data_IF_200773414145
#
_entry.id   IF_200773414145
#
_cell.length_a   1.000
_cell.length_b   1.000
_cell.length_c   1.000
_cell.angle_alpha   90.00
_cell.angle_beta   90.00
_cell.angle_gamma   90.00
#
_symmetry.space_group_name_H-M   'P 1'
#
loop_
_entity.id
_entity.type
_entity.pdbx_description
1 polymer ?
#
# COMPACT_ATOMS: atom_id res chain seq x y z
N UNK A 1 0.15 8.96 19.82
CA UNK A 1 0.38 10.64 19.73
C UNK A 1 1.68 10.71 18.68
N UNK A 2 2.14 11.22 18.05
CA UNK A 2 3.79 11.36 17.40
C UNK A 2 4.08 12.27 18.35
N UNK A 3 5.45 11.71 18.51
CA UNK A 3 6.15 12.86 19.93
C UNK A 3 6.82 13.91 18.37
N UNK A 4 5.88 14.79 18.15
CA UNK A 4 6.62 15.51 16.46
C UNK A 4 7.85 16.17 17.58
N UNK A 5 8.47 16.68 18.88
CA UNK A 5 8.88 17.45 19.33
C UNK A 5 10.55 16.80 19.17
N UNK A 6 10.56 15.49 19.54
CA UNK A 6 11.70 14.50 19.14
C UNK A 6 12.12 14.94 17.58
N UNK A 7 11.65 14.55 16.43
CA UNK A 7 12.17 14.81 15.42
C UNK A 7 12.20 16.33 14.67
N UNK A 8 11.67 17.67 15.41
CA UNK A 8 11.73 18.74 15.31
C UNK A 8 13.82 18.69 15.97
N UNK A 9 13.41 18.29 17.30
CA UNK A 9 14.61 18.48 17.96
C UNK A 9 15.93 17.84 17.20
N UNK A 10 15.63 16.66 16.35
CA UNK A 10 16.81 16.33 15.28
C UNK A 10 16.91 17.08 14.44
N UNK A 11 15.74 17.79 13.58
CA UNK A 11 16.18 18.38 12.60
C UNK A 11 16.85 19.82 13.05
N UNK A 12 16.70 20.30 14.18
CA UNK A 12 17.13 21.87 14.68
C UNK A 12 18.70 21.74 14.66
N UNK A 13 19.10 20.24 15.35
CA UNK A 13 20.54 20.38 15.23
C UNK A 13 21.34 20.10 14.54
N UNK A 14 20.68 19.56 13.13
CA UNK A 14 21.37 20.07 11.43
C UNK A 14 21.27 21.45 11.33
N UNK A 15 22.34 21.77 10.19
CA UNK A 15 22.09 22.92 9.51
C UNK A 15 21.69 23.04 8.30
N UNK A 16 20.43 22.53 8.21
CA UNK A 16 19.42 22.43 7.15
C UNK A 16 18.80 23.48 6.14
N UNK A 17 19.27 24.10 5.38
CA UNK A 17 19.08 24.90 4.67
C UNK A 17 17.57 25.14 4.16
N UNK A 18 16.80 24.08 3.35
CA UNK A 18 15.67 23.92 3.04
C UNK A 18 14.94 22.16 3.11
N UNK A 19 14.10 22.12 4.09
CA UNK A 19 13.06 20.91 4.30
C UNK A 19 11.79 21.12 3.86
N UNK A 20 11.18 20.14 3.33
CA UNK A 20 10.32 19.60 2.34
C UNK A 20 9.79 18.58 3.60
N UNK A 21 8.21 18.90 3.69
CA UNK A 21 7.58 18.26 4.27
C UNK A 21 6.13 17.87 3.40
N UNK A 22 6.28 16.42 3.15
CA UNK A 22 5.10 15.87 2.40
C UNK A 22 4.31 14.54 3.56
N UNK A 23 3.31 14.28 3.19
CA UNK A 23 2.03 13.76 3.96
C UNK A 23 0.68 12.63 3.01
N UNK A 24 0.70 12.00 3.59
CA UNK A 24 -0.87 11.49 2.83
C UNK A 24 -1.84 12.70 3.37
N UNK A 25 -3.39 12.44 2.35
CA UNK A 25 -4.11 13.09 2.16
C UNK A 25 -4.88 12.97 4.04
N UNK A 26 -5.03 12.26 4.86
CA UNK A 26 -5.61 11.91 6.60
C UNK A 26 -4.35 12.38 7.02
N UNK A 27 -2.84 13.04 6.47
CA UNK A 27 -2.15 13.86 7.89
C UNK A 27 -2.30 15.34 7.95
N UNK A 28 -2.65 15.89 6.76
CA UNK A 28 -2.74 17.12 6.45
C UNK A 28 -2.96 18.10 7.74
N UNK A 29 -3.53 17.97 9.02
CA UNK A 29 -3.76 18.49 10.26
C UNK A 29 -2.13 18.48 10.86
N UNK A 30 -1.78 17.12 10.71
CA UNK A 30 -0.99 16.77 11.57
C UNK A 30 1.41 17.16 10.82
N UNK A 31 0.80 17.62 9.57
CA UNK A 31 1.37 18.40 8.59
C UNK A 31 1.71 19.89 8.86
N UNK A 32 0.61 20.36 9.39
CA UNK A 32 0.60 22.10 9.55
C UNK A 32 1.04 22.06 10.89
N UNK A 33 0.58 21.20 12.04
CA UNK A 33 0.78 20.95 13.27
C UNK A 33 2.91 21.23 13.21
N UNK A 34 3.35 20.05 12.67
CA UNK A 34 4.58 20.29 12.30
C UNK A 34 5.20 21.28 11.52
N UNK A 35 4.79 21.94 10.58
CA UNK A 35 5.24 22.89 9.97
C UNK A 35 5.26 24.04 10.91
N UNK A 36 4.17 24.27 11.84
CA UNK A 36 4.16 25.36 12.70
C UNK A 36 5.59 25.49 13.44
N UNK A 37 5.35 24.12 14.13
CA UNK A 37 6.35 23.82 15.73
C UNK A 37 7.65 23.63 14.49
N UNK A 38 8.09 23.39 13.93
CA UNK A 38 9.65 23.50 13.11
C UNK A 38 9.78 24.82 13.10
N UNK A 39 8.91 25.77 12.38
CA UNK A 39 8.91 27.20 11.97
C UNK A 39 9.20 27.97 13.22
N UNK A 40 8.64 28.09 14.32
CA UNK A 40 8.72 28.34 15.40
C UNK A 40 10.07 28.44 16.15
N UNK A 41 11.01 27.12 15.87
CA UNK A 41 11.98 26.85 16.30
C UNK A 41 13.10 27.08 15.64
N UNK A 42 13.31 27.32 14.17
CA UNK A 42 14.30 27.46 13.20
C UNK A 42 13.55 28.71 12.71
N UNK A 43 14.48 29.47 12.67
CA UNK A 43 13.88 31.18 12.16
C UNK A 43 14.45 30.96 10.19
N UNK A 44 15.70 30.67 10.13
CA UNK A 44 16.15 31.29 8.81
C UNK A 44 16.42 29.90 8.26
N UNK A 45 14.94 28.66 8.05
CA UNK A 45 15.37 27.71 7.27
C UNK A 45 14.11 28.18 6.24
N UNK A 46 14.13 27.77 4.58
CA UNK A 46 13.26 27.35 3.94
C UNK A 46 12.07 26.61 3.88
N UNK A 47 11.16 26.27 4.92
CA UNK A 47 10.00 25.14 4.70
C UNK A 47 9.50 25.56 3.80
N UNK A 48 8.70 24.20 3.35
CA UNK A 48 8.16 24.16 1.80
C UNK A 48 6.89 22.53 1.98
N UNK A 49 5.86 23.16 2.29
CA UNK A 49 4.77 21.99 2.45
C UNK A 49 4.69 21.90 1.17
N UNK A 50 4.64 20.06 1.05
CA UNK A 50 4.14 19.65 0.02
C UNK A 50 2.79 19.22 -0.56
N UNK A 51 1.89 20.41 -0.88
CA UNK A 51 0.38 20.01 -0.66
C UNK A 51 0.04 19.10 -1.61
N UNK A 52 0.64 18.36 -2.38
CA UNK A 52 -0.08 17.39 -3.05
C UNK A 52 -0.31 16.15 -2.55
N UNK A 53 -1.29 15.69 -2.58
CA UNK A 53 -1.69 14.12 -1.92
C UNK A 53 -1.10 13.08 -2.36
N UNK A 54 -0.25 12.07 -1.51
CA UNK A 54 0.30 11.24 -1.73
C UNK A 54 -0.71 9.79 -1.26
N UNK A 55 -0.69 9.06 -2.18
CA UNK A 55 -0.93 7.60 -1.96
C UNK A 55 -0.37 6.43 -0.54
N UNK A 56 1.09 7.60 -0.21
CA UNK A 56 2.04 6.60 0.89
C UNK A 56 3.27 6.99 0.62
N UNK A 57 4.06 6.26 1.03
CA UNK A 57 6.01 5.92 0.88
C UNK A 57 6.42 5.46 -0.40
N UNK A 58 5.24 5.08 -1.21
CA UNK A 58 5.80 4.22 -2.38
C UNK A 58 5.37 5.60 -3.73
N UNK A 59 4.89 6.53 -3.09
CA UNK A 59 4.52 8.07 -4.08
C UNK A 59 5.11 9.18 -3.55
N UNK A 60 6.84 9.09 -3.36
CA UNK A 60 7.69 10.09 -3.75
C UNK A 60 7.90 10.67 -4.90
N UNK A 61 7.74 11.93 -4.77
CA UNK A 61 8.03 13.21 -6.15
C UNK A 61 9.22 13.43 -5.99
N UNK A 62 10.50 11.96 -6.98
CA UNK A 62 11.81 12.07 -6.96
C UNK A 62 12.13 13.38 -8.11
N UNK A 63 11.29 13.33 -9.07
CA UNK A 63 11.32 14.36 -10.15
C UNK A 63 11.82 15.92 -9.70
N UNK A 64 10.19 16.00 -8.53
CA UNK A 64 10.26 17.28 -7.96
C UNK A 64 11.07 17.51 -7.00
N UNK A 65 11.65 16.91 -6.26
CA UNK A 65 12.85 16.87 -5.37
C UNK A 65 14.17 16.67 -5.64
N UNK A 66 13.98 16.54 -6.77
CA UNK A 66 15.49 16.22 -7.78
C UNK A 66 16.08 18.18 -7.98
N UNK A 67 15.04 18.60 -8.79
CA UNK A 67 15.02 19.80 -9.17
C UNK A 67 14.94 20.71 -8.01
N UNK A 68 14.58 20.66 -6.67
CA UNK A 68 14.20 21.50 -5.55
C UNK A 68 15.26 21.04 -5.00
N UNK A 69 16.25 20.31 -4.89
CA UNK A 69 17.15 19.95 -4.30
C UNK A 69 17.33 19.95 -2.44
N UNK A 70 16.28 19.51 -2.28
CA UNK A 70 16.21 20.35 -0.44
C UNK A 70 17.11 19.02 0.03
N UNK A 71 17.47 19.80 1.39
CA UNK A 71 18.68 19.23 2.33
C UNK A 71 17.91 17.74 2.95
N UNK A 72 16.11 17.40 2.91
CA UNK A 72 15.25 16.71 3.79
C UNK A 72 14.55 16.76 3.54
N UNK A 73 13.81 15.65 3.09
CA UNK A 73 12.02 15.31 2.87
C UNK A 73 11.79 14.74 4.24
N UNK A 74 10.79 15.16 4.73
CA UNK A 74 10.36 14.87 5.87
C UNK A 74 8.50 13.91 5.78
N UNK A 75 8.65 12.69 5.13
CA UNK A 75 7.32 11.99 4.86
C UNK A 75 6.34 12.00 6.14
N UNK A 76 5.25 12.11 6.12
CA UNK A 76 4.74 11.86 7.43
C UNK A 76 3.37 11.01 7.00
N UNK A 77 3.35 9.88 8.31
CA UNK A 77 2.09 8.72 8.38
C UNK A 77 2.71 7.51 7.91
N UNK A 78 3.84 6.93 7.02
CA UNK A 78 4.22 6.03 6.57
C UNK A 78 5.39 5.71 6.90
N UNK A 79 5.81 4.38 7.42
CA UNK A 79 7.58 3.83 7.26
C UNK A 79 8.16 3.85 5.78
N UNK A 80 9.32 3.67 5.51
CA UNK A 80 10.10 3.50 4.04
C UNK A 80 9.17 2.25 3.30
N UNK A 81 8.77 2.47 2.18
CA UNK A 81 8.66 1.60 1.51
C UNK A 81 9.85 0.36 1.15
N UNK A 82 9.74 -0.43 0.98
CA UNK A 82 10.78 -1.54 1.20
C UNK A 82 11.54 -1.83 0.01
N UNK A 83 12.52 -1.33 0.00
CA UNK A 83 13.38 -1.33 -0.93
C UNK A 83 13.67 -0.27 -1.75
N UNK A 84 12.46 0.65 -1.58
CA UNK A 84 12.76 2.05 -2.17
C UNK A 84 13.49 3.07 -1.34
N UNK A 85 14.02 2.76 -0.28
CA UNK A 85 15.20 3.83 0.09
C UNK A 85 16.50 3.53 -0.34
N UNK A 86 16.65 2.54 -0.35
CA UNK A 86 17.71 2.03 -1.15
C UNK A 86 18.11 3.06 -2.52
N UNK A 87 16.62 3.39 -3.89
CA UNK A 87 16.59 3.74 -4.56
C UNK A 87 17.09 5.14 -4.32
N UNK A 88 15.95 5.91 -3.52
CA UNK A 88 16.01 7.01 -3.02
C UNK A 88 17.51 7.70 -3.07
N UNK A 89 18.75 6.92 -1.75
CA UNK A 89 19.68 7.97 -1.22
C UNK A 89 20.86 7.31 -2.37
N UNK A 90 20.57 6.26 -3.47
CA UNK A 90 21.55 6.59 -4.93
C UNK A 90 20.91 7.95 -5.40
N UNK A 91 20.08 8.63 -5.42
CA UNK A 91 19.61 9.87 -6.26
C UNK A 91 19.97 10.64 -5.66
N UNK A 92 20.51 10.49 -4.18
CA UNK A 92 21.12 11.72 -3.52
C UNK A 92 20.23 12.65 -2.63
N UNK A 93 18.86 11.81 -2.77
CA UNK A 93 17.91 12.56 -1.49
C UNK A 93 17.88 11.94 -0.63
N UNK A 94 17.23 12.70 0.81
CA UNK A 94 17.58 12.22 2.12
C UNK A 94 15.79 12.55 2.38
N UNK A 95 15.07 11.13 2.97
CA UNK A 95 13.95 10.90 2.91
C UNK A 95 14.01 10.66 4.79
N UNK A 96 13.18 11.38 5.37
CA UNK A 96 13.12 10.99 7.24
C UNK A 96 11.37 10.31 7.30
N UNK A 97 11.44 9.24 7.33
CA UNK A 97 9.74 9.24 7.58
C UNK A 97 9.48 9.08 8.98
N UNK A 98 8.49 9.88 9.44
CA UNK A 98 7.60 9.91 10.48
C UNK A 98 6.69 8.71 10.93
N UNK A 99 6.22 7.94 10.98
CA UNK A 99 5.25 6.93 11.26
C UNK A 99 3.93 7.66 12.00
N UNK A 100 3.09 7.89 11.75
CA UNK A 100 1.95 7.97 12.53
C UNK A 100 1.22 6.59 13.58
N UNK A 101 1.76 6.89 14.81
CA UNK A 101 0.80 5.93 15.40
C UNK A 101 -0.47 6.18 16.24
N UNK A 102 -1.59 5.38 16.36
CA UNK A 102 -2.71 5.01 16.65
C UNK A 102 -2.89 4.13 18.14
N UNK A 103 -3.19 5.52 19.36
CA UNK A 103 -3.18 4.65 20.51
C UNK A 103 -4.14 4.03 20.99
N UNK A 104 -4.49 2.80 20.76
CA UNK A 104 -5.79 1.66 21.77
C UNK A 104 -5.75 2.00 23.09
N UNK A 105 -6.94 1.97 23.42
CA UNK A 105 -6.96 2.16 25.03
C UNK A 105 -6.63 0.39 25.66
N UNK A 106 -6.79 0.43 26.87
CA UNK A 106 -6.89 -0.52 26.98
C UNK A 106 -8.01 -1.65 27.38
N UNK A 107 -8.99 -0.87 27.12
CA UNK A 107 -10.20 -1.52 27.06
C UNK A 107 -10.48 -2.46 25.41
N UNK A 108 -9.85 -1.31 24.02
CA UNK A 108 -9.87 -1.97 22.79
C UNK A 108 -8.31 -3.08 22.81
N UNK A 109 -7.47 -2.86 23.78
CA UNK A 109 -6.64 -3.99 23.72
C UNK A 109 -6.82 -4.60 24.00
N UNK A 110 -7.66 -5.12 25.35
CA UNK A 110 -8.53 -6.48 25.73
C UNK A 110 -9.14 -7.45 25.34
N UNK A 111 -10.26 -6.04 24.29
CA UNK A 111 -11.47 -6.70 23.15
C UNK A 111 -10.43 -7.47 22.37
N UNK A 112 -9.40 -7.28 21.50
CA UNK A 112 -8.84 -7.51 20.54
C UNK A 112 -8.04 -8.84 20.98
N UNK A 113 -7.62 -8.60 22.80
CA UNK A 113 -7.04 -9.79 23.23
C UNK A 113 -7.67 -11.03 23.53
N UNK A 114 -9.20 -10.76 23.57
CA UNK A 114 -10.46 -11.98 23.90
C UNK A 114 -10.72 -12.32 22.67
N UNK A 115 -10.72 -11.59 21.40
CA UNK A 115 -11.41 -11.76 20.27
C UNK A 115 -10.19 -13.07 19.67
N UNK A 116 -8.91 -12.87 19.93
CA UNK A 116 -8.44 -13.45 19.24
C UNK A 116 -7.80 -14.86 19.83
N UNK A 117 -7.87 -14.77 21.16
CA UNK A 117 -7.90 -16.33 22.12
C UNK A 117 -8.77 -16.90 21.67
N UNK A 118 -10.01 -16.58 21.30
CA UNK A 118 -11.07 -17.46 21.27
C UNK A 118 -10.94 -18.61 20.57
N UNK A 119 -9.59 -18.58 19.00
CA UNK A 119 -9.42 -19.53 18.68
C UNK A 119 -7.75 -20.35 18.49
N UNK A 120 -7.93 -20.86 20.23
CA UNK A 120 -6.58 -21.04 20.95
C UNK A 120 -5.67 -22.44 20.66
N UNK A 121 -7.07 -22.91 19.11
CA UNK A 121 -6.66 -24.56 18.72
C UNK A 121 -6.36 -24.14 17.19
N UNK A 122 -6.63 -22.77 16.29
CA UNK A 122 -6.29 -22.79 15.58
C UNK A 122 -4.89 -21.98 14.98
N UNK A 123 -4.14 -22.35 14.39
CA UNK A 123 -2.66 -21.38 13.78
C UNK A 123 -3.41 -20.10 13.83
N UNK A 124 -3.18 -18.99 13.95
CA UNK A 124 -3.54 -17.46 13.99
C UNK A 124 -2.53 -16.75 13.52
N UNK A 125 -2.80 -16.22 12.15
CA UNK A 125 -1.92 -15.11 11.68
C UNK A 125 -2.73 -13.59 12.34
N UNK A 126 -1.64 -12.68 13.10
CA UNK A 126 -1.91 -11.93 13.59
C UNK A 126 -0.86 -10.31 12.74
N UNK A 127 -1.88 -9.49 12.01
CA UNK A 127 -1.29 -8.65 11.49
C UNK A 127 -2.54 -7.23 11.89
N UNK A 128 -1.01 -6.46 11.26
CA UNK A 128 -1.74 -4.60 11.47
C UNK A 128 -1.31 -3.64 10.29
N UNK A 129 -2.04 -3.05 10.15
CA UNK A 129 -1.25 -1.70 9.24
C UNK A 129 -0.44 -0.83 10.23
N UNK A 130 0.62 0.17 9.83
CA UNK A 130 1.69 0.60 10.46
C UNK A 130 1.08 1.51 11.77
N UNK A 131 -0.45 2.14 11.44
CA UNK A 131 -1.01 2.91 12.67
C UNK A 131 -0.97 2.17 13.59
N UNK A 132 -1.62 0.99 13.63
CA UNK A 132 -1.64 -0.34 15.15
C UNK A 132 -0.61 -1.07 15.50
N UNK A 133 0.68 -0.85 14.49
CA UNK A 133 1.31 -1.98 14.73
C UNK A 133 2.00 -2.10 16.70
N UNK A 134 2.19 -0.77 17.00
CA UNK A 134 2.48 -0.75 18.57
C UNK A 134 1.54 -1.45 19.50
N UNK A 135 0.66 -0.94 19.32
CA UNK A 135 -0.77 -1.71 19.90
C UNK A 135 -0.99 -3.25 19.86
N UNK A 136 -0.92 -3.83 18.18
CA UNK A 136 -0.88 -4.86 18.38
C UNK A 136 0.45 -5.98 18.96
N UNK A 137 1.46 -5.40 18.96
CA UNK A 137 3.10 -5.78 19.67
C UNK A 137 2.06 -6.10 21.38
N UNK A 138 1.52 -4.85 22.01
CA UNK A 138 1.28 -4.84 22.75
C UNK A 138 0.22 -5.78 23.55
N UNK A 139 -0.93 -6.68 22.72
CA UNK A 139 -1.49 -7.61 22.75
C UNK A 139 -0.73 -9.11 22.29
N UNK A 140 -0.26 -8.87 21.05
CA UNK A 140 0.80 -10.09 20.86
C UNK A 140 1.86 -10.89 21.92
N UNK A 141 1.94 -10.15 22.95
CA UNK A 141 2.87 -9.99 23.99
C UNK A 141 2.06 -10.99 25.25
N UNK A 142 0.75 -10.41 25.05
CA UNK A 142 -0.63 -11.31 26.38
C UNK A 142 -1.23 -12.60 25.26
N UNK A 143 -1.19 -13.10 24.29
CA UNK A 143 -1.11 -14.30 23.81
C UNK A 143 -0.55 -15.00 23.81
N UNK A 144 -1.13 -16.69 23.43
CA UNK A 144 -0.18 -17.54 23.32
C UNK A 144 0.75 -17.54 22.23
N UNK A 145 1.56 -17.38 22.42
CA UNK A 145 2.64 -17.55 21.13
C UNK A 145 3.27 -19.28 20.39
N UNK A 146 2.08 -19.95 21.14
CA UNK A 146 2.76 -21.80 20.21
C UNK A 146 1.80 -22.02 19.17
N UNK A 147 0.26 -20.73 19.03
CA UNK A 147 -0.39 -20.88 17.75
C UNK A 147 -0.76 -20.00 17.39
N UNK A 148 -0.18 -18.75 17.92
CA UNK A 148 -0.42 -16.97 17.31
C UNK A 148 1.24 -16.20 16.90
N UNK A 149 0.75 -16.17 15.78
CA UNK A 149 2.22 -15.59 14.66
C UNK A 149 1.99 -14.09 14.41
N UNK A 150 2.73 -13.58 14.24
CA UNK A 150 2.93 -12.56 13.28
C UNK A 150 3.62 -12.96 11.73
N UNK A 151 2.83 -12.03 10.55
CA UNK A 151 2.64 -12.30 9.58
C UNK A 151 3.75 -11.12 8.89
N UNK A 152 5.05 -12.14 8.63
CA UNK A 152 6.29 -12.03 7.55
C UNK A 152 5.83 -11.12 6.82
N UNK A 153 6.16 -9.63 6.41
CA UNK A 153 6.66 -9.74 5.20
C UNK A 153 7.66 -8.98 4.87
N UNK A 154 8.77 -9.37 3.71
CA UNK A 154 10.29 -8.80 3.49
C UNK A 154 10.28 -7.52 3.59
N UNK A 155 11.09 -6.81 4.15
CA UNK A 155 11.60 -5.23 4.53
C UNK A 155 10.36 -4.49 4.84
N UNK A 156 9.40 -5.12 5.84
CA UNK A 156 8.19 -4.75 7.23
C UNK A 156 8.98 -5.24 8.38
N UNK A 157 8.80 -4.22 9.28
CA UNK A 157 8.37 -4.87 10.63
C UNK A 157 7.42 -5.80 10.57
N UNK A 158 7.96 -7.20 11.56
CA UNK A 158 6.56 -8.21 11.85
C UNK A 158 5.54 -7.88 12.04
N UNK A 159 4.56 -8.85 11.37
CA UNK A 159 3.05 -8.10 11.34
C UNK A 159 2.45 -7.10 10.61
N UNK A 160 3.02 -5.83 10.06
CA UNK A 160 2.93 -5.23 9.12
C UNK A 160 2.38 -5.49 7.75
N UNK A 161 1.26 -5.18 7.39
CA UNK A 161 1.07 -5.66 5.77
C UNK A 161 0.81 -4.54 5.30
N UNK A 162 1.13 -3.91 3.89
CA UNK A 162 1.18 -3.12 3.03
C UNK A 162 0.18 -4.02 2.03
N UNK A 163 -0.97 -3.74 1.50
CA UNK A 163 -2.19 -4.54 0.71
C UNK A 163 -1.28 -4.84 -1.16
N UNK A 164 -0.89 -3.66 -1.27
CA UNK A 164 -0.09 -3.91 -2.63
C UNK A 164 1.27 -4.97 -2.69
N UNK A 165 1.71 -5.14 -1.41
CA UNK A 165 3.52 -6.36 -1.36
C UNK A 165 2.55 -7.74 -1.08
N UNK A 166 1.41 -7.90 -1.17
CA UNK A 166 0.53 -9.21 -0.32
C UNK A 166 1.07 -10.39 -1.44
N UNK A 167 1.41 -10.20 -2.78
CA UNK A 167 1.46 -11.37 -3.76
C UNK A 167 2.58 -12.52 -3.13
N UNK A 168 3.60 -12.17 -2.00
CA UNK A 168 4.49 -12.88 -1.56
C UNK A 168 3.60 -13.96 -0.56
N UNK A 169 2.50 -13.29 -0.02
CA UNK A 169 1.92 -13.90 1.08
C UNK A 169 1.52 -14.75 1.23
N UNK A 170 1.13 -15.73 0.54
CA UNK A 170 0.69 -16.86 0.37
C UNK A 170 2.05 -17.76 0.91
N UNK A 171 3.16 -17.37 0.73
CA UNK A 171 4.31 -18.81 1.07
C UNK A 171 4.49 -18.34 2.50
N UNK A 172 4.12 -17.32 3.38
CA UNK A 172 4.11 -17.01 4.49
C UNK A 172 3.10 -17.24 5.47
N UNK A 173 2.05 -17.74 5.00
CA UNK A 173 0.41 -17.90 5.31
C UNK A 173 -0.13 -19.35 5.33
N UNK A 174 0.82 -20.06 4.83
CA UNK A 174 0.02 -21.44 4.08
C UNK A 174 -0.13 -21.79 5.28
N UNK A 175 0.25 -21.98 6.05
CA UNK A 175 0.76 -22.70 7.29
C UNK A 175 -0.39 -22.47 8.63
N UNK A 176 -0.94 -20.97 8.46
CA UNK A 176 -2.34 -20.56 9.18
C UNK A 176 -3.70 -21.31 8.63
N UNK A 177 -4.24 -20.99 10.18
CA UNK A 177 -5.92 -21.68 9.55
C UNK A 177 -6.65 -20.32 9.56
N UNK A 178 -6.43 -19.44 10.26
CA UNK A 178 -6.83 -17.85 10.47
C UNK A 178 -6.32 -16.46 10.23
N UNK A 179 -6.78 -15.55 10.17
CA UNK A 179 -5.89 -14.03 9.92
C UNK A 179 -6.67 -13.26 11.21
N UNK A 180 -6.02 -12.55 11.71
CA UNK A 180 -6.97 -11.24 11.87
C UNK A 180 -5.67 -10.30 11.76
N UNK A 181 -6.30 -9.00 11.64
CA UNK A 181 -6.05 -7.68 10.44
C UNK A 181 -6.44 -6.55 11.93
N UNK A 182 -5.54 -6.02 12.12
CA UNK A 182 -6.06 -5.08 13.01
C UNK A 182 -5.71 -3.30 12.07
N UNK A 183 -6.77 -2.67 12.12
CA UNK A 183 -6.94 -1.74 11.28
C UNK A 183 -8.33 -0.56 11.06
N UNK A 184 -8.21 0.36 10.52
CA UNK A 184 -9.54 1.33 10.48
C UNK A 184 -10.03 1.36 9.23
N UNK A 185 -9.61 0.11 8.20
CA UNK A 185 -9.86 0.47 7.24
C UNK A 185 -10.10 -1.31 6.10
N UNK A 186 -10.44 -1.79 5.26
CA UNK A 186 -10.48 -2.64 4.44
C UNK A 186 -9.16 -2.93 3.04
N UNK A 187 -8.68 -1.90 3.06
CA UNK A 187 -7.41 -1.73 1.82
C UNK A 187 -6.27 -2.94 1.86
N UNK A 188 -5.97 -2.54 3.30
CA UNK A 188 -4.44 -3.42 3.90
C UNK A 188 -5.09 -4.74 4.24
N UNK A 189 -6.37 -5.41 4.24
CA UNK A 189 -6.71 -6.32 4.93
C UNK A 189 -7.14 -6.93 3.71
N UNK A 190 -7.75 -6.43 2.74
CA UNK A 190 -8.59 -6.98 1.50
C UNK A 190 -6.76 -7.82 1.17
N UNK A 191 -6.20 -6.48 0.56
CA UNK A 191 -5.12 -7.41 0.01
C UNK A 191 -4.34 -8.57 0.71
N UNK A 192 -4.58 -8.59 2.06
CA UNK A 192 -3.69 -10.20 2.80
C UNK A 192 -4.95 -10.99 2.82
N UNK A 193 -6.05 -10.83 2.48
CA UNK A 193 -7.14 -12.00 2.46
C UNK A 193 -7.07 -12.28 0.88
N UNK A 194 -7.34 -11.77 -0.21
CA UNK A 194 -7.15 -12.07 -1.07
C UNK A 194 -5.49 -12.87 -1.86
N UNK A 195 -4.18 -12.93 -1.20
CA UNK A 195 -3.05 -13.20 -1.51
C UNK A 195 -2.84 -14.36 -0.53
N UNK A 196 -3.51 -14.83 0.87
CA UNK A 196 -3.28 -15.51 1.27
C UNK A 196 -3.64 -16.75 1.23
N UNK A 197 -4.97 -16.52 1.00
CA UNK A 197 -6.05 -17.81 0.67
C UNK A 197 -6.49 -17.78 2.10
N UNK A 198 -6.52 -17.34 2.83
CA UNK A 198 -7.29 -17.56 4.29
C UNK A 198 -8.33 -17.00 4.72
N UNK A 199 -9.29 -17.33 5.33
CA UNK A 199 -10.27 -16.52 6.28
C UNK A 199 -9.26 -15.63 6.80
N UNK A 200 -9.61 -14.41 6.70
CA UNK A 200 -9.10 -12.83 7.17
C UNK A 200 -10.34 -12.17 7.84
N UNK A 201 -10.06 -11.88 9.03
CA UNK A 201 -10.93 -10.75 9.73
C UNK A 201 -10.42 -9.57 9.98
N UNK A 202 -11.09 -8.56 9.50
CA UNK A 202 -10.45 -7.12 9.67
C UNK A 202 -11.26 -6.63 11.33
N UNK A 203 -10.47 -6.65 12.54
CA UNK A 203 -10.61 -5.85 13.79
C UNK A 203 -10.41 -4.36 13.33
N UNK A 204 -12.09 -3.61 13.36
CA UNK A 204 -12.26 -2.68 13.12
C UNK A 204 -12.13 -2.44 14.70
N UNK A 205 -10.90 -1.48 15.42
CA UNK A 205 -10.75 -0.62 16.47
C UNK A 205 -11.89 0.19 16.72
N UNK A 206 -12.39 1.41 15.79
CA UNK A 206 -13.06 2.29 16.07
C UNK A 206 -14.98 2.12 16.17
N UNK A 207 -14.86 0.76 15.65
CA UNK A 207 -16.40 0.55 15.98
C UNK A 207 -16.65 -0.78 16.47
N UNK A 208 -15.27 -1.40 16.97
CA UNK A 208 -15.51 -2.63 18.52
C UNK A 208 -16.15 -3.75 17.46
N UNK A 209 -15.82 -3.65 15.83
CA UNK A 209 -16.43 -4.48 15.19
C UNK A 209 -15.28 -5.72 14.58
N UNK A 210 -15.95 -6.96 14.14
CA UNK A 210 -15.41 -8.17 13.49
C UNK A 210 -16.04 -8.29 12.21
N UNK A 211 -15.19 -8.14 10.81
CA UNK A 211 -15.53 -8.18 10.07
C UNK A 211 -14.99 -9.29 9.07
N UNK A 212 -15.98 -10.33 8.67
CA UNK A 212 -15.23 -11.22 7.39
C UNK A 212 -15.20 -10.67 6.26
N UNK A 213 -13.89 -11.05 5.99
CA UNK A 213 -13.33 -10.20 4.37
C UNK A 213 -13.62 -11.45 3.03
N UNK A 214 -14.49 -12.73 3.42
CA UNK A 214 -15.22 -13.56 2.80
C UNK A 214 -15.61 -12.87 1.74
N UNK A 215 -16.77 -12.52 1.84
CA UNK A 215 -17.84 -12.04 0.78
C UNK A 215 -17.11 -11.27 0.06
N UNK A 216 -16.15 -9.91 0.64
CA UNK A 216 -15.47 -9.18 -0.02
C UNK A 216 -14.25 -9.62 -1.09
N UNK A 217 -13.51 -10.83 -0.91
CA UNK A 217 -13.09 -11.87 -1.61
C UNK A 217 -13.29 -12.45 -2.52
N UNK A 218 -14.74 -12.98 -2.35
CA UNK A 218 -15.51 -13.60 -3.48
C UNK A 218 -16.30 -12.35 -4.52
N UNK A 219 -16.23 -11.29 -4.12
CA UNK A 219 -17.04 -10.43 -4.97
C UNK A 219 -15.83 -9.81 -5.63
N UNK A 220 -14.56 -9.54 -5.17
CA UNK A 220 -13.61 -9.31 -6.21
C UNK A 220 -12.97 -10.35 -7.00
N UNK A 221 -12.55 -11.42 -6.68
CA UNK A 221 -12.54 -12.58 -7.34
C UNK A 221 -13.59 -12.69 -8.63
N UNK A 222 -14.73 -12.42 -8.50
CA UNK A 222 -15.55 -12.78 -9.56
C UNK A 222 -15.59 -11.54 -10.59
N UNK A 223 -14.63 -10.39 -9.91
CA UNK A 223 -14.97 -8.98 -10.94
C UNK A 223 -13.54 -9.16 -11.49
N UNK A 224 -12.56 -9.97 -10.83
CA UNK A 224 -11.72 -9.72 -11.43
C UNK A 224 -11.67 -11.03 -12.96
N UNK A 225 -12.21 -12.17 -12.48
CA UNK A 225 -12.64 -13.04 -13.85
C UNK A 225 -13.17 -12.38 -14.74
N UNK A 226 -14.25 -11.63 -14.08
CA UNK A 226 -14.87 -11.06 -15.17
C UNK A 226 -13.92 -9.90 -16.43
N UNK A 227 -13.45 -9.15 -15.83
CA UNK A 227 -12.54 -8.20 -16.58
C UNK A 227 -11.50 -8.98 -17.22
N UNK A 228 -10.80 -10.03 -16.45
CA UNK A 228 -10.23 -10.74 -17.58
C UNK A 228 -10.71 -11.47 -18.71
N UNK A 229 -11.89 -11.71 -18.70
CA UNK A 229 -12.68 -12.73 -19.61
C UNK A 229 -12.93 -11.43 -20.58
N UNK A 230 -13.24 -10.26 -20.12
CA UNK A 230 -13.85 -8.63 -21.04
C UNK A 230 -12.32 -8.32 -21.77
N UNK A 231 -10.91 -8.88 -21.42
CA UNK A 231 -10.10 -8.44 -21.77
C UNK A 231 -9.40 -8.90 -22.92
N UNK A 232 -9.90 -10.54 -23.17
CA UNK A 232 -9.82 -12.27 -24.31
C UNK A 232 -9.87 -11.36 -25.51
N UNK A 233 -10.72 -10.37 -26.26
CA UNK A 233 -10.66 -10.15 -27.46
C UNK A 233 -10.25 -8.59 -27.56
N UNK A 234 -9.47 -8.48 -26.31
CA UNK A 234 -8.89 -6.74 -26.71
C UNK A 234 -7.89 -7.16 -27.76
N UNK A 235 -7.60 -6.12 -28.59
CA UNK A 235 -6.07 -5.51 -29.86
C UNK A 235 -5.59 -4.85 -29.27
N UNK A 236 -5.91 -3.45 -28.93
CA UNK A 236 -5.32 -2.52 -28.50
C UNK A 236 -5.14 -2.18 -26.83
N UNK A 237 -4.24 -2.18 -26.06
CA UNK A 237 -3.79 -1.76 -24.88
C UNK A 237 -3.74 -0.22 -24.32
N UNK A 238 -4.31 -0.06 -23.09
CA UNK A 238 -3.58 1.28 -22.54
C UNK A 238 -2.60 0.88 -21.26
N UNK A 239 -1.43 1.22 -21.34
CA UNK A 239 -0.50 0.40 -20.19
C UNK A 239 -0.36 2.30 -19.41
N UNK A 240 -0.89 1.93 -18.32
CA UNK A 240 -0.84 3.28 -17.16
C UNK A 240 0.39 3.13 -16.44
N UNK A 241 1.53 4.28 -16.39
CA UNK A 241 2.22 4.01 -16.19
C UNK A 241 1.78 5.85 -15.04
N UNK A 242 2.76 5.39 -14.16
CA UNK A 242 2.87 6.61 -13.01
C UNK A 242 3.77 7.02 -13.32
N UNK A 243 3.71 9.17 -12.73
CA UNK A 243 4.65 9.85 -13.29
C UNK A 243 5.93 9.86 -12.00
N UNK A 244 5.51 9.60 -10.87
CA UNK A 244 6.63 9.88 -9.53
C UNK A 244 6.52 8.71 -8.69
N UNK A 245 7.39 8.75 -8.01
CA UNK A 245 7.75 7.88 -7.50
C UNK A 245 8.16 6.13 -7.87
N UNK A 246 8.17 5.72 -6.85
CA UNK A 246 7.87 3.95 -7.77
C UNK A 246 6.65 3.39 -8.38
N UNK A 247 5.65 4.32 -8.30
CA UNK A 247 4.78 4.08 -9.29
C UNK A 247 5.19 4.06 -10.52
N UNK A 248 6.24 4.79 -11.24
CA UNK A 248 6.64 4.98 -12.17
C UNK A 248 7.99 3.69 -12.03
N UNK A 249 7.30 2.36 -12.05
CA UNK A 249 8.01 1.02 -12.42
C UNK A 249 8.37 0.54 -13.94
N UNK A 250 9.29 1.16 -14.17
CA UNK A 250 9.73 0.96 -16.01
C UNK A 250 10.11 -0.42 -15.85
N UNK A 251 10.57 -1.42 -14.90
CA UNK A 251 10.70 -2.53 -15.16
C UNK A 251 9.61 -3.34 -15.44
N UNK A 252 8.33 -2.90 -14.47
CA UNK A 252 7.28 -3.36 -14.88
C UNK A 252 6.63 -3.11 -16.40
N UNK A 253 6.71 -1.80 -16.36
CA UNK A 253 6.12 -1.55 -17.91
C UNK A 253 6.56 -2.55 -18.86
N UNK A 254 8.16 -2.28 -18.96
CA UNK A 254 8.54 -3.04 -19.84
C UNK A 254 8.50 -4.75 -19.66
N UNK A 255 8.10 -4.93 -18.81
CA UNK A 255 7.90 -7.06 -18.71
C UNK A 255 5.96 -6.84 -19.33
N UNK A 256 5.06 -5.98 -18.95
CA UNK A 256 3.94 -5.86 -19.89
C UNK A 256 4.43 -5.38 -20.92
N UNK A 257 5.40 -4.80 -21.77
CA UNK A 257 5.21 -4.31 -23.40
C UNK A 257 5.99 -5.68 -23.85
N UNK A 258 6.58 -6.13 -23.11
CA UNK A 258 7.44 -7.54 -23.65
C UNK A 258 6.26 -8.60 -23.97
N UNK A 259 5.12 -8.58 -22.95
CA UNK A 259 3.93 -9.62 -22.76
C UNK A 259 2.98 -9.06 -24.30
N UNK A 260 3.07 -8.19 -24.31
CA UNK A 260 2.10 -7.80 -25.28
C UNK A 260 2.17 -8.22 -26.61
N UNK A 261 4.01 -7.59 -27.01
CA UNK A 261 4.37 -7.65 -28.18
C UNK A 261 4.14 -9.35 -28.29
N UNK A 262 5.03 -10.55 -27.67
CA UNK A 262 5.03 -11.56 -27.63
C UNK A 262 3.50 -12.42 -28.12
N UNK A 263 2.44 -11.77 -27.18
CA UNK A 263 1.12 -11.93 -28.45
C UNK A 263 0.30 -10.82 -29.31
N UNK A 264 1.49 -10.00 -30.20
CA UNK A 264 0.53 -9.30 -31.13
C UNK A 264 -0.36 -8.38 -30.90
N UNK A 265 -0.03 -7.96 -29.61
CA UNK A 265 -0.76 -6.82 -29.18
C UNK A 265 -0.47 -5.52 -29.43
N UNK A 266 -1.43 -4.67 -29.87
CA UNK A 266 -0.57 -3.11 -30.09
C UNK A 266 -1.13 -2.48 -28.55
N UNK A 267 -0.07 -1.65 -27.89
CA UNK A 267 -0.74 -0.58 -26.92
C UNK A 267 -0.06 0.91 -27.12
N UNK A 268 -0.37 1.64 -26.21
CA UNK A 268 -0.34 2.93 -25.59
C UNK A 268 0.29 2.65 -25.08
N UNK A 269 1.36 3.86 -24.01
CA UNK A 269 2.09 4.08 -22.69
C UNK A 269 1.48 5.29 -22.28
N UNK A 270 0.87 5.48 -21.01
CA UNK A 270 0.40 6.65 -20.93
C UNK A 270 0.48 6.77 -19.37
N UNK A 271 1.18 7.80 -19.74
CA UNK A 271 1.84 8.97 -17.91
C UNK A 271 0.86 9.80 -17.85
N UNK A 272 0.61 9.33 -16.17
CA UNK A 272 -0.66 9.99 -15.58
C UNK A 272 0.09 10.29 -13.99
N UNK A 273 0.11 11.15 -13.93
CA UNK A 273 0.81 12.01 -12.68
C UNK A 273 -0.57 11.42 -11.34
N UNK A 274 -1.51 11.36 -11.44
CA UNK A 274 -2.73 10.65 -10.84
C UNK A 274 -3.45 9.84 -11.49
N UNK A 275 -4.16 8.87 -11.02
CA UNK A 275 -5.11 8.05 -11.39
C UNK A 275 -6.16 8.94 -11.74
N UNK A 276 -7.16 8.85 -12.41
CA UNK A 276 -8.33 9.06 -13.18
C UNK A 276 -9.03 8.83 -14.09
N UNK A 277 -10.14 7.97 -13.46
CA UNK A 277 -10.97 7.27 -14.59
C UNK A 277 -11.56 8.09 -15.98
N UNK A 278 -11.58 9.05 -15.18
CA UNK A 278 -12.51 10.13 -16.36
C UNK A 278 -11.51 10.49 -17.89
N UNK A 279 -9.60 10.27 -17.04
CA UNK A 279 -8.90 10.39 -18.07
C UNK A 279 -8.60 8.94 -19.48
N UNK A 280 -9.27 7.70 -18.60
CA UNK A 280 -9.35 7.05 -19.30
C UNK A 280 -10.45 6.60 -20.46
N UNK A 281 -11.55 7.10 -20.36
CA UNK A 281 -12.85 7.53 -21.20
C UNK A 281 -12.67 8.10 -22.16
N UNK A 282 -11.26 9.04 -21.96
CA UNK A 282 -11.04 9.89 -23.37
C UNK A 282 -10.49 8.89 -24.71
N UNK A 283 -9.95 7.48 -23.88
CA UNK A 283 -9.31 6.50 -25.08
C UNK A 283 -9.95 5.89 -25.52
N UNK A 284 -11.08 6.39 -26.52
CA UNK A 284 -12.07 5.21 -26.93
C UNK A 284 -11.97 4.63 -28.07
N UNK A 285 -10.35 4.70 -28.78
CA UNK A 285 -9.38 3.67 -29.45
C UNK A 285 -8.51 2.49 -28.64
N UNK A 286 -8.86 2.37 -27.23
CA UNK A 286 -8.30 1.27 -26.83
C UNK A 286 -9.09 0.19 -26.10
N UNK A 287 -9.00 -0.76 -26.15
CA UNK A 287 -10.06 -2.19 -25.79
C UNK A 287 -9.81 -1.72 -24.08
N UNK A 288 -8.58 -2.06 -23.63
CA UNK A 288 -8.32 -2.73 -22.33
C UNK A 288 -7.29 -1.40 -21.70
N UNK A 289 -7.28 -1.40 -20.54
CA UNK A 289 -6.06 -1.20 -19.99
C UNK A 289 -5.04 -1.85 -19.22
N UNK A 290 -3.84 -1.49 -18.46
CA UNK A 290 -3.05 -2.52 -17.69
C UNK A 290 -2.42 -1.08 -16.86
N UNK A 291 -2.71 -1.74 -15.24
CA UNK A 291 -2.11 -1.06 -14.34
C UNK A 291 -0.60 -1.36 -13.98
N UNK A 292 0.50 -0.56 -14.85
CA UNK A 292 1.91 -0.61 -14.70
C UNK A 292 2.37 0.09 -14.06
N UNK A 293 1.62 0.82 -13.05
CA UNK A 293 1.68 1.56 -11.59
C UNK A 293 1.68 0.93 -10.53
N UNK A 294 0.67 1.29 -10.00
CA UNK A 294 -0.06 0.76 -9.09
C UNK A 294 -0.51 -0.27 -8.97
N UNK A 295 -0.07 -1.60 -8.85
CA UNK A 295 -1.19 -3.17 -8.84
C UNK A 295 -2.85 -2.61 -7.87
N UNK A 296 -2.87 -1.47 -7.47
CA UNK A 296 -4.11 -1.65 -6.61
C UNK A 296 -5.17 -0.93 -7.66
N UNK A 297 -5.25 0.00 -9.04
CA UNK A 297 -5.90 0.48 -9.49
C UNK A 297 -6.85 -0.63 -9.69
N UNK A 298 -6.27 -1.67 -10.26
CA UNK A 298 -6.96 -2.73 -10.94
C UNK A 298 -7.58 -3.65 -10.13
N UNK A 299 -7.70 -3.40 -8.27
CA UNK A 299 -8.13 -3.91 -7.76
C UNK A 299 -9.53 -2.88 -7.06
N UNK A 300 -9.03 -1.49 -6.33
CA UNK A 300 -9.53 -1.17 -5.88
C UNK A 300 -10.35 0.07 -6.79
N UNK A 301 -10.22 0.21 -8.04
CA UNK A 301 -10.65 1.23 -8.65
C UNK A 301 -11.49 -0.11 -9.98
N UNK A 302 -11.31 -1.27 -9.87
CA UNK A 302 -11.77 -1.71 -11.19
C UNK A 302 -13.05 -1.51 -11.55
N UNK A 303 -14.32 -1.15 -10.31
CA UNK A 303 -15.71 -0.73 -10.85
C UNK A 303 -15.55 0.27 -10.94
N UNK A 304 -15.05 1.61 -11.15
CA UNK A 304 -15.14 2.72 -11.99
C UNK A 304 -14.50 2.73 -13.44
N UNK A 305 -13.47 1.61 -14.16
CA UNK A 305 -13.16 2.10 -15.59
C UNK A 305 -14.53 1.01 -16.06
N UNK A 306 -14.93 1.67 -16.85
CA UNK A 306 -15.54 1.27 -18.08
C UNK A 306 -15.32 0.01 -18.72
N UNK A 307 -13.97 -0.09 -19.45
CA UNK A 307 -13.17 -0.67 -19.92
C UNK A 307 -11.99 -1.65 -18.72
N UNK A 308 -11.51 -2.83 -19.39
CA UNK A 308 -11.26 -4.06 -18.60
C UNK A 308 -10.06 -3.09 -18.08
N UNK A 309 -10.13 -3.35 -16.80
CA UNK A 309 -8.35 -2.75 -16.30
C UNK A 309 -7.98 -3.96 -15.47
N UNK A 310 -6.63 -4.43 -16.09
CA UNK A 310 -5.89 -5.42 -15.65
C UNK A 310 -4.49 -5.27 -14.69
N UNK A 311 -4.21 -5.49 -13.57
CA UNK A 311 -3.04 -5.37 -13.36
C UNK A 311 -2.14 -6.51 -13.99
N UNK A 312 -0.46 -6.31 -13.87
CA UNK A 312 0.55 -7.71 -14.15
C UNK A 312 -0.22 -9.34 -14.40
N UNK A 313 -0.44 -9.36 -12.95
CA UNK A 313 -0.85 -10.88 -12.49
C UNK A 313 -2.00 -11.32 -13.53
N UNK A 314 -3.04 -10.46 -13.97
CA UNK A 314 -4.18 -10.51 -14.09
C UNK A 314 -3.77 -10.91 -16.05
N UNK A 315 -2.89 -9.80 -16.36
CA UNK A 315 -2.31 -9.91 -17.78
C UNK A 315 -1.63 -11.19 -17.97
N UNK A 316 -0.41 -11.92 -16.98
CA UNK A 316 -0.36 -13.46 -17.11
C UNK A 316 -1.17 -14.20 -16.91
N UNK A 317 -2.32 -14.38 -16.07
CA UNK A 317 -3.66 -15.19 -16.35
C UNK A 317 -4.39 -15.03 -18.22
N UNK A 318 -4.90 -13.89 -17.93
CA UNK A 318 -5.09 -13.61 -19.43
C UNK A 318 -4.28 -14.34 -20.47
N UNK A 319 -3.19 -14.22 -20.70
CA UNK A 319 -2.23 -15.20 -21.73
C UNK A 319 -1.81 -16.52 -21.31
N UNK A 320 -2.14 -16.94 -20.37
CA UNK A 320 -1.99 -18.00 -19.74
C UNK A 320 -0.80 -18.69 -18.87
N UNK A 321 0.36 -17.90 -18.58
CA UNK A 321 1.36 -18.37 -18.05
C UNK A 321 0.76 -18.27 -16.26
N UNK A 322 -0.01 -17.83 -15.85
CA UNK A 322 -0.76 -18.77 -14.51
C UNK A 322 -1.62 -18.88 -14.57
N UNK A 323 -2.47 -19.67 -13.80
CA UNK A 323 -3.27 -20.20 -13.14
C UNK A 323 -4.17 -19.09 -12.37
N UNK A 324 -5.71 -19.15 -12.63
CA UNK A 324 -5.85 -17.86 -11.56
C UNK A 324 -6.08 -18.55 -9.94
N UNK A 325 -6.21 -19.51 -9.34
CA UNK A 325 -5.47 -19.77 -7.85
C UNK A 325 -4.31 -19.60 -7.63
N UNK A 326 -3.14 -19.34 -8.68
CA UNK A 326 -1.75 -19.50 -8.19
C UNK A 326 -1.85 -18.19 -7.75
N UNK A 327 -2.34 -16.96 -8.12
CA UNK A 327 -2.55 -15.47 -7.95
C UNK A 327 -3.71 -15.14 -6.92
N UNK A 328 -5.04 -16.06 -7.06
CA UNK A 328 -5.68 -15.29 -6.02
C UNK A 328 -6.09 -17.16 -5.22
N UNK A 329 -5.08 -17.75 -4.53
CA UNK A 329 -5.71 -18.95 -3.85
C UNK A 329 -6.89 -19.08 -2.90
N UNK A 330 -7.59 -20.08 -3.13
CA UNK A 330 -8.25 -20.76 -2.26
C UNK A 330 -7.88 -21.07 -0.95
N UNK A 331 -8.83 -20.56 0.17
CA UNK A 331 -8.19 -21.16 1.34
C UNK A 331 -8.67 -22.55 1.52
#
# INVERSE_FOLDING_TARGET
>A
MLDIYKYIDEISKRNYSRVVIEFSEGFYSRAIEFYRSLKERIRDIDIILNDNPRYGSCDIDINFYLQLNPDIIIHIGHNPYPYYSRVINKLGLRVHYIPYYIKIDDEGLKWIKDVVSVDDKLKIGLAASIQYLPSMYKVYRQLNRNNTFLIKLPGLPHGQIIGCLSRALYRYTRNLDKIYFIGGGKFHALGLALYSGKPTFLLDIHRKNILSLETEVRKFKSLVMWNIYRAMDSKVFGIIAGKSGLQNMVGRVNTIKNLLDRHGKKYVTLYLDRFDENILDRHRDLDAFIAGSCPRIAIDDITRVKKPILNLEQLLILFGYKKFEEVYPNG
#
